data_IF_441045403067
#
_entry.id   IF_441045403067
#
_cell.length_a   1.000
_cell.length_b   1.000
_cell.length_c   1.000
_cell.angle_alpha   90.00
_cell.angle_beta   90.00
_cell.angle_gamma   90.00
#
_symmetry.space_group_name_H-M   'P 1'
#
loop_
_entity.id
_entity.type
_entity.pdbx_description
1 polymer ?
#
# COMPACT_ATOMS: atom_id res chain seq x y z
N UNK A 1 -17.42 23.02 -2.75
CA UNK A 1 -16.29 23.44 -1.73
C UNK A 1 -15.38 22.52 -1.65
N UNK A 2 -14.53 22.34 -2.29
CA UNK A 2 -13.54 21.42 -2.80
C UNK A 2 -12.26 21.05 -1.37
N UNK A 3 -13.01 19.56 -0.66
CA UNK A 3 -11.54 19.82 0.68
C UNK A 3 -10.18 20.00 0.72
N UNK A 4 -9.52 20.62 0.98
CA UNK A 4 -8.45 21.50 0.81
C UNK A 4 -7.21 19.98 0.92
N UNK A 5 -6.32 19.90 -0.10
CA UNK A 5 -5.40 19.07 0.22
C UNK A 5 -4.02 19.26 1.26
N UNK A 6 -3.99 18.60 2.36
CA UNK A 6 -2.88 19.23 3.75
C UNK A 6 -1.35 18.63 3.37
N UNK A 7 -0.60 19.65 2.83
CA UNK A 7 0.92 19.41 2.63
C UNK A 7 1.51 19.18 4.04
N UNK A 8 1.29 19.57 5.16
CA UNK A 8 1.98 19.66 6.22
C UNK A 8 1.02 19.12 7.18
N UNK A 9 0.83 17.76 7.81
CA UNK A 9 0.59 17.19 9.01
C UNK A 9 1.20 16.48 9.45
N UNK A 10 2.18 16.71 10.74
CA UNK A 10 3.33 15.91 11.27
C UNK A 10 2.35 14.75 12.18
N UNK A 11 2.81 13.28 11.27
CA UNK A 11 1.95 12.31 11.95
C UNK A 11 3.01 12.12 13.22
N UNK A 12 2.04 12.26 14.48
CA UNK A 12 3.02 12.03 15.82
C UNK A 12 3.28 10.03 15.67
N UNK A 13 3.86 9.64 15.39
CA UNK A 13 4.56 8.35 15.37
C UNK A 13 4.40 7.79 16.58
N UNK A 14 4.42 6.72 16.73
CA UNK A 14 5.02 5.48 17.82
C UNK A 14 5.85 4.64 17.19
N UNK A 15 6.36 4.10 18.14
CA UNK A 15 7.61 2.82 17.96
C UNK A 15 7.44 2.02 18.38
N UNK A 16 7.25 0.39 17.71
CA UNK A 16 7.07 -0.78 18.40
C UNK A 16 7.88 -1.78 17.75
N UNK A 17 9.15 -2.46 19.27
CA UNK A 17 10.10 -3.20 18.84
C UNK A 17 9.47 -4.28 18.05
N UNK A 18 9.72 -4.86 16.93
CA UNK A 18 9.06 -6.00 16.34
C UNK A 18 10.32 -6.91 15.80
N UNK A 19 10.30 -8.21 15.96
CA UNK A 19 11.59 -9.34 15.67
C UNK A 19 12.89 -8.65 16.08
N UNK A 20 13.71 -8.68 15.49
CA UNK A 20 15.20 -7.74 15.37
C UNK A 20 15.29 -6.24 14.68
N UNK A 21 14.14 -5.70 15.18
CA UNK A 21 14.64 -4.19 14.63
C UNK A 21 12.51 -3.37 15.38
N UNK A 22 12.70 -2.15 14.96
CA UNK A 22 11.54 -1.30 15.36
C UNK A 22 10.55 -1.13 13.64
N UNK A 23 9.01 -0.89 14.43
CA UNK A 23 9.02 -0.08 13.12
C UNK A 23 7.71 0.81 13.79
N UNK A 24 7.80 2.15 13.24
CA UNK A 24 7.50 3.73 13.26
C UNK A 24 5.65 3.21 12.90
N UNK A 25 4.88 3.77 13.16
CA UNK A 25 3.17 3.64 13.15
C UNK A 25 2.66 4.86 13.87
N UNK A 26 1.27 5.37 12.81
CA UNK A 26 0.93 6.30 13.54
C UNK A 26 -0.70 5.62 13.80
N UNK A 27 -0.96 6.38 14.70
CA UNK A 27 -2.28 6.09 15.72
C UNK A 27 -2.89 7.07 16.32
N UNK A 28 -4.95 6.88 16.04
CA UNK A 28 -5.78 7.76 15.98
C UNK A 28 -6.59 6.97 16.73
N UNK A 29 -7.51 7.82 17.80
CA UNK A 29 -8.87 7.32 17.90
C UNK A 29 -8.62 6.08 18.74
N UNK A 30 -9.93 5.14 18.83
CA UNK A 30 -10.44 4.13 19.94
C UNK A 30 -10.95 3.44 19.34
N UNK A 31 -11.56 2.02 19.49
CA UNK A 31 -12.40 1.45 18.95
C UNK A 31 -12.10 -0.33 17.98
N UNK A 32 -12.42 -0.83 17.51
CA UNK A 32 -12.73 -1.75 16.39
C UNK A 32 -11.04 -0.78 15.38
N UNK A 33 -10.33 -1.82 15.32
CA UNK A 33 -9.10 -1.44 14.37
C UNK A 33 -9.17 -1.22 13.15
N UNK A 34 -8.40 -0.31 12.36
CA UNK A 34 -8.35 0.05 10.88
C UNK A 34 -7.22 -0.22 10.89
N UNK A 35 -6.70 -0.59 9.93
CA UNK A 35 -5.02 -0.69 9.42
C UNK A 35 -5.39 -0.60 8.08
N UNK A 36 -4.34 0.71 8.04
CA UNK A 36 -4.01 1.53 6.37
C UNK A 36 -2.22 0.92 6.18
N UNK A 37 -2.24 0.23 5.15
CA UNK A 37 -0.72 -0.45 4.16
C UNK A 37 -0.75 0.71 3.37
N UNK A 38 -0.13 1.11 3.31
CA UNK A 38 1.07 1.79 2.21
C UNK A 38 1.56 0.67 1.27
N UNK A 39 2.42 1.55 0.40
CA UNK A 39 3.44 0.33 -0.43
C UNK A 39 4.52 1.56 -0.88
N UNK A 40 4.90 1.12 -2.16
CA UNK A 40 6.49 1.62 -2.60
C UNK A 40 6.22 2.80 -3.46
N UNK A 41 7.11 4.15 -3.15
CA UNK A 41 7.79 3.62 -2.12
C UNK A 41 7.62 4.86 -0.74
N UNK A 42 6.51 5.06 -0.40
CA UNK A 42 5.33 5.84 0.61
C UNK A 42 6.06 5.23 1.84
N UNK A 43 4.99 5.69 2.69
CA UNK A 43 5.01 5.82 4.60
C UNK A 43 3.84 5.68 4.89
N UNK A 44 3.19 5.82 5.88
CA UNK A 44 1.89 6.21 6.83
C UNK A 44 1.75 7.81 6.44
N UNK A 45 2.53 8.43 5.84
CA UNK A 45 2.26 9.66 5.20
C UNK A 45 1.51 10.09 4.21
N UNK A 46 1.54 8.71 2.96
CA UNK A 46 -0.18 9.01 2.33
C UNK A 46 -1.05 9.03 2.89
N UNK A 47 -0.97 8.59 4.14
CA UNK A 47 -2.97 8.52 4.65
C UNK A 47 -3.31 9.49 5.38
N UNK A 48 -2.06 10.93 5.27
CA UNK A 48 -2.18 12.17 5.78
C UNK A 48 -4.16 12.59 5.62
N UNK A 49 -4.40 12.77 4.41
CA UNK A 49 -5.70 13.35 3.94
C UNK A 49 -6.52 12.23 3.79
N UNK A 50 -6.36 10.81 4.19
CA UNK A 50 -7.67 9.97 4.37
C UNK A 50 -7.88 9.79 5.97
N UNK A 51 -6.99 10.18 7.11
CA UNK A 51 -7.36 9.43 8.16
C UNK A 51 -7.77 10.25 8.71
N UNK A 52 -7.40 11.85 8.62
CA UNK A 52 -8.79 12.46 9.20
C UNK A 52 -10.21 13.00 9.34
N UNK A 53 -10.58 12.20 7.92
CA UNK A 53 -12.09 11.78 7.60
C UNK A 53 -12.79 10.91 8.70
N UNK A 54 -11.64 10.04 8.94
CA UNK A 54 -12.46 9.03 9.63
C UNK A 54 -12.31 9.40 11.18
N UNK A 55 -12.09 10.20 11.66
CA UNK A 55 -11.88 10.30 13.21
C UNK A 55 -13.04 9.92 14.23
N UNK A 56 -13.26 9.60 14.65
CA UNK A 56 -14.52 8.97 15.73
C UNK A 56 -14.76 7.65 15.33
N UNK A 57 -14.22 7.03 14.34
CA UNK A 57 -15.07 5.56 13.40
C UNK A 57 -14.27 4.29 13.82
N UNK A 58 -13.04 4.68 14.79
CA UNK A 58 -12.35 3.31 15.34
C UNK A 58 -11.17 4.01 15.38
N UNK A 59 -9.73 2.64 15.96
CA UNK A 59 -8.53 2.80 16.15
C UNK A 59 -8.00 2.91 14.58
N UNK A 60 -7.47 3.98 14.42
CA UNK A 60 -6.94 4.49 12.91
C UNK A 60 -5.51 3.84 13.08
N UNK A 61 -4.60 3.04 12.69
CA UNK A 61 -3.13 2.44 12.32
C UNK A 61 -2.79 2.93 11.06
N UNK A 62 -1.45 3.27 10.90
CA UNK A 62 -1.26 3.41 9.53
C UNK A 62 0.59 2.74 10.17
N UNK A 63 1.05 1.65 10.01
CA UNK A 63 2.37 1.91 10.01
C UNK A 63 3.15 2.04 9.09
N UNK A 64 4.33 2.42 9.19
CA UNK A 64 5.66 2.50 8.11
C UNK A 64 6.21 1.05 8.25
N UNK A 65 6.09 0.32 6.85
CA UNK A 65 6.20 -0.97 6.48
C UNK A 65 8.18 -0.80 6.75
N UNK A 66 8.56 -1.60 7.38
CA UNK A 66 10.10 -1.54 7.59
C UNK A 66 11.12 -1.73 6.12
N UNK A 67 11.73 -1.17 6.85
CA UNK A 67 12.71 -0.22 5.31
C UNK A 67 12.58 0.86 4.76
N UNK A 68 11.04 1.23 5.37
CA UNK A 68 10.48 2.51 5.35
C UNK A 68 9.64 3.45 6.11
N UNK A 69 9.24 4.90 5.49
CA UNK A 69 9.25 5.95 6.47
C UNK A 69 10.25 5.89 7.56
N UNK A 70 9.83 6.02 8.68
CA UNK A 70 10.54 6.23 10.13
C UNK A 70 11.26 4.77 10.79
N UNK A 71 10.66 3.80 10.31
CA UNK A 71 10.64 2.41 10.30
C UNK A 71 11.95 1.72 10.52
N UNK A 72 12.64 1.30 10.87
CA UNK A 72 14.12 0.62 11.13
C UNK A 72 14.53 0.20 9.85
N UNK A 73 15.68 0.88 9.73
CA UNK A 73 16.37 -0.21 8.41
C UNK A 73 17.02 -1.57 8.81
N UNK A 74 17.22 -2.55 8.07
CA UNK A 74 17.60 -3.43 8.41
C UNK A 74 18.92 -3.44 8.11
N UNK A 75 20.20 -4.15 8.90
CA UNK A 75 21.41 -4.45 8.79
C UNK A 75 21.94 -5.21 7.91
N UNK A 76 23.01 -4.18 6.80
CA UNK A 76 23.73 -4.88 5.35
C UNK A 76 22.62 -5.33 4.51
N UNK A 77 21.98 -4.43 4.23
CA UNK A 77 20.56 -4.70 2.99
C UNK A 77 21.45 -4.78 1.75
N UNK A 78 20.88 -5.88 1.03
CA UNK A 78 20.87 -5.81 0.12
C UNK A 78 19.74 -6.54 -1.27
N UNK A 79 20.16 -7.19 -1.86
CA UNK A 79 18.81 -7.75 -3.02
C UNK A 79 17.83 -8.37 -2.49
N UNK A 80 18.30 -9.32 -1.41
CA UNK A 80 17.03 -10.56 -0.58
C UNK A 80 16.68 -9.99 1.03
N UNK A 81 16.81 -8.58 1.13
CA UNK A 81 16.64 -8.24 2.55
C UNK A 81 15.55 -7.54 2.46
N UNK A 82 14.32 -7.01 1.59
CA UNK A 82 13.73 -6.75 1.38
C UNK A 82 12.40 -7.14 0.80
N UNK A 83 12.74 -8.45 0.45
CA UNK A 83 11.72 -9.07 -0.40
C UNK A 83 10.32 -9.21 0.41
N UNK A 84 9.13 -9.61 -0.53
CA UNK A 84 7.75 -9.47 0.19
C UNK A 84 7.38 -10.66 1.28
N UNK A 85 8.27 -11.53 1.31
CA UNK A 85 8.35 -12.33 2.86
C UNK A 85 8.69 -11.75 3.50
N UNK A 86 9.91 -10.97 3.74
CA UNK A 86 10.46 -10.63 4.78
C UNK A 86 9.12 -9.65 5.56
N UNK A 87 8.86 -8.54 4.14
CA UNK A 87 7.72 -7.84 4.73
C UNK A 87 6.35 -8.23 5.39
N UNK A 88 6.30 -8.98 4.86
CA UNK A 88 4.85 -10.09 5.15
C UNK A 88 5.29 -10.47 6.75
N UNK A 89 6.58 -11.09 6.99
CA UNK A 89 6.84 -11.39 8.73
C UNK A 89 6.81 -10.18 9.74
N UNK A 90 7.54 -9.55 8.91
CA UNK A 90 7.45 -8.31 10.27
C UNK A 90 6.20 -7.50 10.05
N UNK A 91 5.22 -7.19 9.15
CA UNK A 91 3.80 -7.22 8.96
C UNK A 91 3.24 -7.47 9.89
N UNK A 92 3.29 -9.40 10.14
CA UNK A 92 2.32 -10.30 10.77
C UNK A 92 2.78 -9.98 12.47
N UNK A 93 4.34 -9.71 12.64
CA UNK A 93 4.72 -9.30 13.84
C UNK A 93 4.08 -8.05 14.79
N UNK A 94 4.25 -6.99 13.54
CA UNK A 94 3.56 -6.13 13.71
C UNK A 94 1.95 -5.61 14.43
N UNK A 95 1.25 -6.39 13.85
CA UNK A 95 -0.40 -6.71 13.76
C UNK A 95 -0.05 -7.46 15.22
N UNK A 96 0.63 -8.73 15.57
CA UNK A 96 0.15 -9.32 16.89
C UNK A 96 0.67 -8.40 17.82
N UNK A 97 1.75 -7.40 17.97
CA UNK A 97 2.22 -6.67 18.93
C UNK A 97 1.37 -5.71 19.26
N UNK A 98 0.67 -5.03 18.32
CA UNK A 98 -0.07 -3.43 18.58
C UNK A 98 -1.79 -4.08 18.34
N UNK A 99 -2.14 -4.95 17.68
CA UNK A 99 -3.99 -5.25 17.66
C UNK A 99 -3.77 -6.74 18.67
N UNK A 100 -5.24 -6.41 19.11
CA UNK A 100 -5.56 -7.80 19.84
C UNK A 100 -5.56 -8.60 19.04
N UNK A 101 -5.07 -10.12 19.37
CA UNK A 101 -5.28 -11.49 18.78
C UNK A 101 -7.13 -11.89 18.23
N UNK A 102 -7.65 -11.36 19.06
CA UNK A 102 -9.15 -11.28 18.79
C UNK A 102 -9.88 -10.06 18.43
N UNK A 103 -9.40 -9.60 17.90
CA UNK A 103 -9.84 -8.43 17.31
C UNK A 103 -9.90 -8.62 15.56
N UNK A 104 -11.07 -8.07 15.06
CA UNK A 104 -11.41 -8.20 13.96
C UNK A 104 -11.04 -7.16 13.44
N UNK A 105 -10.19 -6.49 12.35
CA UNK A 105 -9.72 -5.16 11.37
C UNK A 105 -10.44 -5.05 9.91
N UNK A 106 -10.52 -3.61 10.29
CA UNK A 106 -10.56 -3.71 8.55
C UNK A 106 -9.11 -2.99 8.22
N UNK A 107 -9.08 -3.48 6.77
CA UNK A 107 -8.40 -3.44 6.11
C UNK A 107 -8.57 -2.29 5.06
N UNK A 108 -7.33 -1.00 4.78
CA UNK A 108 -7.57 -0.23 4.09
C UNK A 108 -6.16 -0.29 3.16
N UNK A 109 -6.13 -0.60 2.20
CA UNK A 109 -4.80 -0.94 1.27
C UNK A 109 -4.82 -0.60 0.04
N UNK A 110 -3.40 0.11 0.26
CA UNK A 110 -2.77 0.18 -1.33
C UNK A 110 -1.50 -0.21 -1.68
N UNK A 111 -0.92 -0.39 -3.25
CA UNK A 111 -0.13 -0.92 -3.66
C UNK A 111 0.52 -2.20 -3.30
N UNK A 112 1.80 -2.09 -2.66
CA UNK A 112 2.28 -3.41 -2.28
C UNK A 112 1.70 -3.80 -0.86
N UNK A 113 1.14 -2.86 0.16
CA UNK A 113 -0.06 -2.50 1.40
C UNK A 113 -0.67 -3.88 0.57
N UNK A 114 -1.60 -3.19 -0.38
CA UNK A 114 -2.68 -4.15 -0.85
C UNK A 114 -2.48 -5.95 -1.26
N UNK A 115 -1.14 -6.05 -1.22
CA UNK A 115 -0.81 -7.60 -1.42
C UNK A 115 -0.20 -8.22 -0.09
N UNK A 116 0.32 -7.54 0.41
CA UNK A 116 0.65 -7.50 1.98
C UNK A 116 -0.58 -7.83 2.75
N UNK A 117 -1.53 -6.84 2.73
CA UNK A 117 -3.31 -7.23 3.31
C UNK A 117 -4.13 -8.37 2.92
N UNK A 118 -3.83 -8.63 1.47
CA UNK A 118 -4.29 -9.67 0.91
C UNK A 118 -4.29 -11.10 1.48
N UNK A 119 -3.06 -11.02 1.44
CA UNK A 119 -2.48 -12.69 2.14
C UNK A 119 -2.51 -12.57 3.62
N UNK A 120 -2.08 -11.71 4.17
CA UNK A 120 -2.80 -11.60 5.37
C UNK A 120 -4.08 -12.11 5.77
N UNK A 121 -4.84 -11.19 5.19
CA UNK A 121 -6.19 -11.56 5.57
C UNK A 121 -6.33 -13.00 5.28
N UNK A 122 -6.39 -13.75 3.85
CA UNK A 122 -6.60 -14.80 3.12
C UNK A 122 -5.86 -15.90 4.30
N UNK A 123 -4.89 -15.64 5.31
CA UNK A 123 -4.69 -17.02 5.95
C UNK A 123 -5.03 -16.15 7.51
N UNK A 124 -5.78 -15.40 7.81
CA UNK A 124 -6.89 -14.97 9.01
C UNK A 124 -7.98 -14.62 8.68
N UNK A 125 -8.69 -15.23 7.97
CA UNK A 125 -9.94 -14.56 7.82
C UNK A 125 -11.17 -14.51 8.54
N UNK A 126 -10.72 -14.95 9.79
CA UNK A 126 -12.15 -14.90 10.70
C UNK A 126 -11.47 -13.53 11.47
N UNK A 127 -10.40 -12.71 11.18
CA UNK A 127 -9.88 -11.88 11.92
C UNK A 127 -10.72 -10.39 11.00
N UNK A 128 -11.11 -10.34 9.73
CA UNK A 128 -11.47 -10.00 8.67
C UNK A 128 -12.86 -9.23 9.09
N UNK A 129 -13.06 -8.09 9.27
CA UNK A 129 -14.09 -6.92 9.46
C UNK A 129 -14.73 -6.67 7.80
N UNK A 130 -13.96 -6.10 7.25
CA UNK A 130 -13.70 -5.54 5.88
C UNK A 130 -12.90 -4.93 5.23
N UNK A 131 -12.64 -4.99 3.55
CA UNK A 131 -11.62 -4.46 2.83
C UNK A 131 -12.00 -3.45 1.88
N UNK A 132 -11.04 -2.47 2.38
CA UNK A 132 -10.94 -1.14 1.57
C UNK A 132 -9.49 -1.29 0.54
N UNK A 133 -9.97 -1.32 -0.93
CA UNK A 133 -8.33 -1.09 -1.74
C UNK A 133 -8.66 -0.63 -2.52
N UNK A 134 -7.46 -0.11 -3.33
CA UNK A 134 -6.95 1.11 -4.45
C UNK A 134 -6.04 0.72 -5.01
N UNK A 135 -5.73 1.20 -6.55
CA UNK A 135 -4.36 1.14 -7.07
C UNK A 135 -3.37 -0.20 -6.47
N UNK A 136 -3.95 -1.31 -6.20
CA UNK A 136 -3.68 -2.64 -5.94
C UNK A 136 -3.07 -4.13 -6.51
N UNK A 137 -2.33 -4.90 -6.34
CA UNK A 137 -1.75 -5.89 -6.86
C UNK A 137 -2.49 -6.82 -6.32
N UNK A 138 -3.53 -6.82 -7.38
CA UNK A 138 -4.85 -7.72 -6.84
C UNK A 138 -4.49 -9.46 -7.71
N UNK A 139 -3.83 -9.83 -8.57
CA UNK A 139 -3.95 -11.03 -9.06
C UNK A 139 -2.30 -10.53 -9.64
N UNK A 140 -2.07 -12.36 -9.97
CA UNK A 140 -0.63 -12.23 -10.66
C UNK A 140 -0.61 -11.81 -12.18
N UNK A 141 0.27 -11.05 -13.06
CA UNK A 141 0.17 -10.68 -13.93
C UNK A 141 0.99 -11.42 -15.38
N UNK A 142 0.01 -11.73 -16.43
CA UNK A 142 0.67 -12.99 -17.60
C UNK A 142 2.13 -12.66 -18.03
N UNK A 143 2.22 -11.47 -18.26
CA UNK A 143 3.50 -10.70 -19.01
C UNK A 143 3.54 -9.15 -19.29
N UNK A 144 3.99 -8.86 -19.72
CA UNK A 144 4.67 -7.41 -20.22
C UNK A 144 3.58 -6.47 -20.68
N UNK A 145 2.80 -7.43 -21.46
CA UNK A 145 1.75 -6.67 -22.35
C UNK A 145 0.10 -6.56 -21.62
N UNK A 146 0.10 -7.18 -20.39
CA UNK A 146 -1.03 -6.54 -19.78
C UNK A 146 -0.05 -5.14 -18.59
N UNK A 147 0.88 -4.87 -18.73
CA UNK A 147 1.36 -3.63 -17.31
C UNK A 147 1.35 -2.51 -18.54
N UNK A 148 1.27 -1.30 -18.15
CA UNK A 148 1.55 -0.15 -18.76
C UNK A 148 2.23 -0.09 -19.83
N UNK A 149 2.06 0.32 -21.06
CA UNK A 149 2.94 0.35 -22.06
C UNK A 149 3.93 1.81 -21.83
N UNK A 150 3.71 2.35 -20.93
CA UNK A 150 4.79 4.39 -20.53
C UNK A 150 5.24 3.54 -19.79
N UNK A 151 5.12 2.65 -18.37
CA UNK A 151 5.95 2.54 -17.51
C UNK A 151 6.65 1.22 -17.63
N UNK A 152 6.49 0.22 -18.75
CA UNK A 152 7.02 -1.31 -18.96
C UNK A 152 8.83 -0.92 -19.27
N UNK A 153 9.09 0.01 -20.39
CA UNK A 153 10.81 0.60 -19.70
C UNK A 153 11.43 0.69 -18.77
N UNK A 154 10.64 1.86 -17.87
CA UNK A 154 10.88 1.82 -16.57
C UNK A 154 11.45 0.82 -15.52
N UNK A 155 10.29 0.29 -15.59
CA UNK A 155 9.95 -1.63 -14.60
C UNK A 155 11.21 -2.53 -14.94
N UNK A 156 11.20 -2.58 -16.33
CA UNK A 156 11.76 -3.46 -16.71
C UNK A 156 13.48 -3.06 -16.57
N UNK A 157 13.60 -1.77 -16.51
CA UNK A 157 15.10 -1.14 -16.11
C UNK A 157 15.39 -1.81 -14.53
N UNK A 158 14.27 -1.69 -14.19
CA UNK A 158 14.63 -1.76 -12.67
C UNK A 158 14.89 -3.40 -12.43
N UNK A 159 14.34 -4.31 -12.80
CA UNK A 159 14.40 -5.61 -12.98
C UNK A 159 15.50 -6.20 -13.34
N UNK A 160 16.49 -5.42 -14.15
CA UNK A 160 17.47 -5.53 -14.82
C UNK A 160 19.08 -4.96 -14.10
N UNK A 161 20.26 -5.88 -14.72
CA UNK A 161 21.28 -4.99 -13.82
C UNK A 161 21.50 -3.62 -13.76
N UNK A 162 20.69 -2.87 -14.78
CA UNK A 162 20.79 -1.50 -14.32
C UNK A 162 20.27 -0.85 -13.41
N UNK A 163 19.27 -1.70 -12.68
CA UNK A 163 18.40 -1.12 -11.68
C UNK A 163 19.03 -0.61 -10.26
N UNK A 164 20.01 -1.27 -9.92
CA UNK A 164 20.92 -0.60 -8.46
C UNK A 164 21.59 1.03 -9.08
N UNK A 165 22.00 1.01 -10.53
CA UNK A 165 22.09 2.02 -10.84
C UNK A 165 21.18 3.68 -10.72
N UNK A 166 20.10 2.63 -10.99
CA UNK A 166 18.69 3.38 -11.50
C UNK A 166 18.18 3.91 -10.39
N UNK A 167 18.02 3.04 -9.45
CA UNK A 167 17.41 3.11 -7.95
C UNK A 167 18.40 4.02 -6.98
N UNK A 168 19.31 2.64 -6.82
CA UNK A 168 20.40 3.01 -5.55
C UNK A 168 21.35 4.15 -5.65
N UNK A 169 21.64 4.63 -6.77
CA UNK A 169 22.31 5.67 -7.00
C UNK A 169 21.52 7.10 -7.32
N UNK A 170 20.56 6.91 -8.42
CA UNK A 170 19.93 7.90 -8.94
C UNK A 170 17.88 8.24 -8.18
N UNK A 171 18.20 7.53 -7.20
CA UNK A 171 16.69 7.40 -6.31
C UNK A 171 15.43 7.30 -7.35
N UNK A 172 15.44 6.69 -8.63
CA UNK A 172 14.54 7.05 -9.26
C UNK A 172 13.14 6.91 -9.04
N UNK A 173 12.98 6.17 -7.98
CA UNK A 173 11.21 5.48 -7.55
C UNK A 173 11.03 6.73 -6.88
N UNK A 174 11.42 7.32 -6.29
CA UNK A 174 10.88 8.61 -5.54
C UNK A 174 11.23 9.76 -6.18
N UNK A 175 12.25 9.65 -7.03
CA UNK A 175 11.96 11.42 -7.77
C UNK A 175 11.52 11.45 -9.18
N UNK A 176 11.02 9.90 -9.43
CA UNK A 176 10.86 9.95 -10.92
C UNK A 176 9.19 9.17 -11.12
N UNK A 177 9.11 8.11 -10.51
CA UNK A 177 7.93 7.30 -10.47
C UNK A 177 6.80 7.65 -9.92
N UNK A 178 6.90 8.57 -7.88
CA UNK A 178 6.28 8.70 -6.92
C UNK A 178 5.60 10.59 -8.32
N UNK A 179 6.69 11.30 -7.85
CA UNK A 179 5.68 12.13 -9.07
C UNK A 179 5.16 12.07 -10.09
N UNK A 180 5.63 11.41 -11.35
CA UNK A 180 5.03 11.04 -12.53
C UNK A 180 3.52 10.08 -12.24
N UNK A 181 3.28 9.69 -11.19
CA UNK A 181 1.88 8.78 -10.78
C UNK A 181 1.48 9.37 -9.87
N UNK A 182 0.78 11.11 -10.04
CA UNK A 182 0.10 11.71 -9.12
C UNK A 182 -0.51 12.71 -10.52
N UNK A 183 -1.86 13.15 -10.15
CA UNK A 183 -1.99 14.21 -11.07
C UNK A 183 -1.65 15.36 -11.04
N UNK A 184 -1.89 16.11 -9.55
CA UNK A 184 -1.21 17.11 -9.15
C UNK A 184 0.16 17.37 -8.79
N UNK A 185 0.95 18.51 -9.37
CA UNK A 185 1.96 18.64 -8.49
C UNK A 185 2.36 18.36 -7.15
N UNK A 186 2.91 17.07 -6.80
CA UNK A 186 4.06 17.37 -5.82
C UNK A 186 4.46 18.70 -5.18
N UNK A 187 4.43 19.15 -3.79
CA UNK A 187 5.13 20.45 -3.70
C UNK A 187 6.65 20.09 -2.79
N UNK A 188 7.23 20.59 -2.55
CA UNK A 188 8.91 20.60 -2.26
C UNK A 188 8.78 19.77 -1.07
N UNK A 189 7.58 20.57 0.18
CA UNK A 189 7.81 19.68 1.25
C UNK A 189 7.33 18.35 1.27
N UNK A 190 6.27 18.16 0.51
CA UNK A 190 5.76 16.35 0.36
C UNK A 190 7.32 15.89 -0.19
N UNK A 191 7.71 16.21 -1.23
CA UNK A 191 8.69 15.76 -1.86
C UNK A 191 9.97 15.07 -1.09
N UNK A 192 10.13 16.19 0.25
CA UNK A 192 10.84 16.31 1.16
C UNK A 192 10.53 15.20 2.28
N UNK A 193 9.39 14.72 2.62
CA UNK A 193 8.95 13.87 3.72
C UNK A 193 9.37 12.38 2.40
N UNK A 194 9.03 11.99 1.59
CA UNK A 194 8.96 11.52 0.75
C UNK A 194 10.71 10.63 0.37
N UNK A 195 11.33 11.90 0.48
CA UNK A 195 13.01 11.39 0.44
C UNK A 195 13.94 11.30 1.49
N UNK A 196 12.94 11.49 2.81
CA UNK A 196 13.69 11.91 4.31
C UNK A 196 13.88 9.93 4.17
N UNK A 197 13.22 9.39 3.99
CA UNK A 197 13.94 8.02 4.45
C UNK A 197 14.71 7.01 3.26
N UNK A 198 15.06 7.70 2.03
CA UNK A 198 16.27 7.49 1.21
C UNK A 198 16.80 7.95 0.34
N UNK A 199 17.58 9.09 2.14
CA UNK A 199 18.80 9.85 1.50
C UNK A 199 19.94 9.02 1.33
N UNK A 200 20.25 8.26 2.39
CA UNK A 200 21.46 7.20 1.98
C UNK A 200 20.99 6.55 1.13
N UNK A 201 22.40 5.75 0.29
CA UNK A 201 22.16 5.20 -0.46
C UNK A 201 21.44 3.54 -0.25
N UNK A 202 21.89 2.87 0.74
CA UNK A 202 21.84 1.88 1.23
C UNK A 202 20.31 1.66 1.85
N UNK A 203 19.65 2.58 2.37
CA UNK A 203 18.28 3.09 2.52
C UNK A 203 17.45 2.68 1.57
N UNK A 204 17.87 2.57 0.24
CA UNK A 204 16.96 2.58 -0.91
C UNK A 204 16.85 1.52 -1.02
N UNK A 205 17.37 0.36 -0.82
CA UNK A 205 17.22 -0.96 -1.21
C UNK A 205 15.77 -1.61 -0.94
N UNK A 206 14.57 -1.32 -0.47
CA UNK A 206 13.33 -1.62 -0.49
C UNK A 206 12.57 -1.17 -1.89
N UNK A 207 13.10 0.46 -1.97
CA UNK A 207 12.42 1.09 -3.30
C UNK A 207 13.08 0.16 -4.34
N UNK A 208 13.84 -0.57 -4.40
CA UNK A 208 14.29 -1.42 -5.81
C UNK A 208 13.66 -3.32 -5.34
N UNK A 209 13.60 -3.35 -4.16
CA UNK A 209 13.62 -4.98 -4.38
C UNK A 209 12.12 -5.04 -4.63
N UNK A 210 10.65 -3.57 -4.26
CA UNK A 210 9.50 -4.05 -4.44
C UNK A 210 9.06 -4.21 -6.23
N UNK A 211 9.66 -3.53 -6.72
CA UNK A 211 9.44 -4.00 -8.16
C UNK A 211 10.05 -4.89 -9.13
N UNK A 212 11.38 -5.31 -8.09
CA UNK A 212 12.00 -6.96 -8.78
C UNK A 212 11.17 -7.90 -8.11
N UNK A 213 9.77 -7.73 -6.44
CA UNK A 213 8.93 -8.61 -6.62
C UNK A 213 7.46 -8.57 -6.87
N UNK A 214 7.51 -7.66 -7.72
CA UNK A 214 6.24 -7.93 -9.27
C UNK A 214 6.20 -9.58 -10.15
N UNK A 215 4.93 -9.99 -9.41
CA UNK A 215 4.27 -11.08 -10.02
C UNK A 215 4.09 -11.02 -11.53
N UNK A 216 4.99 -11.18 -12.48
CA UNK A 216 5.17 -10.58 -13.55
C UNK A 216 5.94 -11.97 -14.65
N UNK A 217 5.04 -12.66 -15.24
CA UNK A 217 5.74 -13.14 -16.36
C UNK A 217 6.15 -14.93 -15.20
N UNK A 218 5.49 -14.95 -14.41
CA UNK A 218 5.32 -16.51 -13.12
C UNK A 218 7.20 -16.07 -12.18
N UNK A 219 7.36 -14.75 -12.47
CA UNK A 219 8.36 -14.38 -11.68
C UNK A 219 8.46 -13.23 -10.67
N UNK A 220 8.74 -13.47 -9.39
CA UNK A 220 9.22 -14.29 -8.82
C UNK A 220 8.18 -15.57 -8.24
N UNK A 221 8.79 -16.39 -8.69
CA UNK A 221 7.41 -17.69 -8.36
C UNK A 221 6.96 -17.79 -7.09
N UNK A 222 7.39 -17.80 -6.21
CA UNK A 222 6.78 -17.23 -4.78
C UNK A 222 6.05 -16.77 -4.11
N UNK A 223 6.40 -15.00 -5.13
CA UNK A 223 5.06 -14.10 -5.00
C UNK A 223 4.36 -14.72 -5.34
N UNK A 224 4.14 -14.93 -7.10
CA UNK A 224 3.31 -15.74 -7.98
C UNK A 224 2.66 -16.44 -7.11
N UNK A 225 2.83 -17.69 -6.83
CA UNK A 225 2.07 -18.40 -5.46
C UNK A 225 1.23 -17.52 -4.68
N UNK A 226 1.70 -16.83 -4.04
CA UNK A 226 1.04 -16.20 -3.00
C UNK A 226 -0.11 -15.08 -3.49
N UNK A 227 0.15 -14.36 -4.15
CA UNK A 227 -0.19 -13.28 -5.03
C UNK A 227 -1.88 -14.32 -6.16
N UNK A 228 -1.67 -15.31 -6.48
CA UNK A 228 -2.59 -16.42 -6.73
C UNK A 228 -3.26 -17.03 -5.85
N UNK A 229 -2.78 -17.24 -4.98
CA UNK A 229 -3.62 -17.86 -3.81
C UNK A 229 -5.00 -16.36 -3.14
N UNK A 230 -4.04 -15.58 -2.41
CA UNK A 230 -4.84 -14.63 -2.08
C UNK A 230 -6.20 -13.82 -3.07
N UNK A 231 -6.07 -14.14 -4.67
CA UNK A 231 -6.33 -13.55 -5.86
C UNK A 231 -8.23 -14.69 -5.99
N UNK A 232 -7.69 -15.73 -5.83
CA UNK A 232 -8.54 -16.58 -5.55
C UNK A 232 -9.68 -16.81 -4.56
N UNK A 233 -9.53 -16.08 -3.10
CA UNK A 233 -9.63 -16.08 -2.07
C UNK A 233 -10.92 -14.64 -2.22
N UNK A 234 -10.11 -13.62 -2.70
CA UNK A 234 -10.34 -12.38 -2.52
C UNK A 234 -11.48 -12.37 -3.75
N UNK A 235 -11.80 -13.32 -5.01
CA UNK A 235 -12.75 -13.46 -5.84
C UNK A 235 -13.75 -13.93 -5.18
N UNK A 236 -13.43 -15.13 -4.46
CA UNK A 236 -14.41 -16.45 -3.91
C UNK A 236 -15.38 -15.92 -2.12
N UNK A 237 -14.92 -14.93 -1.92
CA UNK A 237 -15.49 -14.63 -0.34
C UNK A 237 -15.77 -13.41 -0.32
N UNK A 238 -17.32 -12.97 0.55
CA UNK A 238 -18.44 -12.69 1.14
C UNK A 238 -18.25 -11.51 2.05
N UNK A 239 -16.54 -11.30 2.82
CA UNK A 239 -16.25 -10.13 3.38
C UNK A 239 -16.60 -8.94 2.35
N UNK A 240 -17.19 -7.85 3.19
CA UNK A 240 -17.95 -6.78 2.62
C UNK A 240 -16.06 -5.83 2.12
N UNK A 241 -16.76 -5.34 0.88
CA UNK A 241 -15.39 -4.94 0.39
C UNK A 241 -15.74 -3.39 -0.04
N UNK A 242 -14.93 -2.46 -0.22
CA UNK A 242 -14.60 -1.12 -0.68
C UNK A 242 -13.93 -1.02 -1.96
N UNK A 243 -14.56 -0.82 -3.47
CA UNK A 243 -13.80 -0.41 -4.14
C UNK A 243 -13.03 0.93 -4.34
N UNK A 244 -12.04 1.77 -4.86
CA UNK A 244 -11.63 3.07 -4.09
C UNK A 244 -11.37 2.81 -5.53
N UNK A 245 -11.30 3.42 -6.96
CA UNK A 245 -11.47 3.02 -8.31
C UNK A 245 -10.87 4.66 -8.92
N UNK A 246 -9.58 4.35 -9.11
CA UNK A 246 -8.99 5.45 -9.76
C UNK A 246 -8.92 6.07 -11.49
N UNK A 247 -9.11 7.23 -11.80
CA UNK A 247 -9.59 7.49 -13.17
C UNK A 247 -8.77 8.67 -13.05
N UNK A 248 -8.28 8.37 -14.40
CA UNK A 248 -7.78 7.33 -15.30
C UNK A 248 -7.07 5.83 -14.17
N UNK A 249 -6.23 6.25 -13.35
CA UNK A 249 -5.77 4.85 -12.56
C UNK A 249 -4.11 4.76 -13.33
N UNK A 250 -3.85 3.37 -12.68
CA UNK A 250 -2.22 2.88 -13.27
C UNK A 250 -2.41 1.91 -13.39
N UNK A 251 -3.25 1.14 -12.51
CA UNK A 251 -2.51 -0.37 -11.68
C UNK A 251 -3.87 -1.17 -12.08
N UNK A 252 -4.86 -0.31 -11.60
CA UNK A 252 -6.31 -1.27 -11.85
C UNK A 252 -7.13 -0.61 -13.28
N UNK A 253 -6.52 -0.94 -14.27
CA UNK A 253 -6.94 -0.49 -15.45
C UNK A 253 -7.78 -1.57 -16.52
N UNK A 254 -8.18 -1.77 -17.51
CA UNK A 254 -8.68 -2.45 -18.48
C UNK A 254 -9.07 -3.88 -17.24
N UNK A 255 -8.85 -4.78 -18.05
CA UNK A 255 -8.82 -5.74 -17.52
C UNK A 255 -8.33 -6.68 -16.22
N UNK A 256 -7.72 -5.91 -15.90
CA UNK A 256 -7.40 -5.80 -13.97
C UNK A 256 -8.24 -5.53 -13.39
N UNK A 257 -8.99 -4.05 -13.71
CA UNK A 257 -10.04 -3.41 -13.33
C UNK A 257 -11.73 -4.29 -13.21
N UNK A 258 -11.80 -4.80 -14.18
CA UNK A 258 -13.01 -5.58 -14.35
C UNK A 258 -12.54 -6.97 -13.28
N UNK A 259 -11.45 -7.80 -13.20
CA UNK A 259 -11.61 -8.78 -12.09
C UNK A 259 -11.82 -7.99 -10.74
N UNK A 260 -11.36 -6.96 -10.67
CA UNK A 260 -11.75 -6.41 -9.17
C UNK A 260 -13.70 -6.49 -8.82
N UNK A 261 -13.92 -5.29 -10.04
CA UNK A 261 -15.50 -5.94 -10.44
C UNK A 261 -16.26 -6.88 -10.17
N UNK A 262 -15.25 -8.61 -10.46
CA UNK A 262 -16.40 -9.59 -10.45
C UNK A 262 -16.15 -10.19 -9.23
N UNK A 263 -15.52 -9.49 -7.83
CA UNK A 263 -15.83 -9.96 -6.30
C UNK A 263 -16.65 -9.56 -6.17
N UNK A 264 -17.35 -10.47 -5.02
CA UNK A 264 -18.27 -10.42 -4.23
C UNK A 264 -18.94 -9.54 -3.13
N UNK A 265 -19.86 -9.31 -3.19
CA UNK A 265 -20.08 -8.31 -1.72
C UNK A 265 -18.92 -7.12 -2.00
N UNK A 266 -19.14 -5.90 -3.16
CA UNK A 266 -19.02 -5.15 -2.90
C UNK A 266 -19.24 -3.89 -3.42
N UNK A 267 -19.26 -2.33 -3.07
CA UNK A 267 -19.53 -1.57 -3.52
C UNK A 267 -18.17 -0.82 -4.55
N UNK A 268 -18.20 -0.14 -5.43
CA UNK A 268 -17.09 0.96 -5.74
C UNK A 268 -17.67 2.06 -5.93
N UNK A 269 -16.12 2.72 -5.64
CA UNK A 269 -16.46 4.38 -5.53
C UNK A 269 -15.52 4.44 -6.87
N UNK A 270 -15.76 6.00 -7.31
CA UNK A 270 -14.42 6.39 -8.50
C UNK A 270 -13.91 7.76 -8.09
N UNK A 271 -12.91 7.86 -7.81
CA UNK A 271 -12.20 9.14 -8.05
C UNK A 271 -11.00 9.84 -8.93
N UNK A 272 -11.31 11.10 -8.90
CA UNK A 272 -10.04 11.12 -9.61
C UNK A 272 -8.65 11.01 -9.34
N UNK A 273 -7.54 10.57 -9.81
CA UNK A 273 -6.49 9.90 -9.54
C UNK A 273 -5.63 8.76 -10.72
N UNK A 274 -4.26 9.05 -10.46
CA UNK A 274 -3.22 8.27 -11.15
C UNK A 274 -3.23 6.97 -9.27
N UNK A 275 -2.00 6.73 -9.79
CA UNK A 275 -1.21 5.51 -9.05
C UNK A 275 -1.30 5.79 -7.03
N UNK A 276 -0.94 7.07 -7.17
CA UNK A 276 -0.82 7.82 -5.95
C UNK A 276 -2.29 8.61 -5.36
N UNK A 277 -2.97 7.67 -5.40
CA UNK A 277 -4.70 8.11 -5.48
C UNK A 277 -5.09 8.99 -4.53
N UNK A 278 -4.43 8.82 -3.43
CA UNK A 278 -4.29 9.54 -1.68
C UNK A 278 -4.05 10.93 -1.99
N UNK A 279 -2.67 11.13 -3.05
CA UNK A 279 -2.50 12.67 -3.10
C UNK A 279 -3.46 13.47 -3.76
N UNK A 280 -4.32 12.95 -4.94
CA UNK A 280 -4.55 13.39 -5.85
C UNK A 280 -6.30 13.68 -4.69
N UNK A 281 -6.69 12.86 -4.27
CA UNK A 281 -8.30 12.58 -3.63
C UNK A 281 -8.78 12.03 -2.72
N UNK A 282 -7.59 12.37 -1.84
CA UNK A 282 -7.11 11.73 -0.25
C UNK A 282 -8.79 11.97 1.03
N UNK A 283 -8.77 12.94 0.49
CA UNK A 283 -10.68 13.57 1.90
C UNK A 283 -11.38 13.12 1.09
N UNK A 284 -11.78 12.68 -0.14
CA UNK A 284 -12.80 12.18 -0.92
C UNK A 284 -12.55 10.81 -0.94
N UNK A 285 -11.28 10.07 -0.36
CA UNK A 285 -11.42 8.64 -0.16
C UNK A 285 -11.24 8.13 1.21
N UNK A 286 -11.33 9.21 2.12
CA UNK A 286 -11.74 9.39 3.62
C UNK A 286 -13.15 9.35 3.75
N UNK A 287 -13.78 10.28 3.24
CA UNK A 287 -15.45 10.42 3.65
C UNK A 287 -15.83 9.55 2.77
N UNK A 288 -15.85 8.84 1.42
CA UNK A 288 -15.87 7.62 0.69
C UNK A 288 -16.27 6.08 2.19
N UNK A 289 -15.13 6.06 2.57
CA UNK A 289 -14.92 5.42 3.38
C UNK A 289 -15.56 5.17 4.72
N UNK A 290 -15.87 6.56 5.45
CA UNK A 290 -16.51 7.02 5.94
C UNK A 290 -17.89 6.38 6.33
N UNK A 291 -18.38 6.91 4.98
CA UNK A 291 -19.87 6.81 4.66
C UNK A 291 -20.21 5.32 4.36
N UNK A 292 -19.26 4.68 3.98
CA UNK A 292 -19.40 3.04 3.26
C UNK A 292 -19.08 2.10 5.06
N UNK A 293 -18.60 2.84 5.94
CA UNK A 293 -18.29 1.88 7.47
C UNK A 293 -19.78 2.46 7.96
N UNK A 294 -20.39 3.57 7.79
CA UNK A 294 -21.96 3.87 8.34
C UNK A 294 -23.10 3.36 7.83
N UNK A 295 -22.71 2.84 6.41
CA UNK A 295 -23.78 2.54 5.72
C UNK A 295 -23.92 0.57 6.17
N UNK A 296 -23.92 0.55 7.60
CA UNK A 296 -23.86 -0.79 7.93
C UNK A 296 -23.24 -2.24 7.01
N UNK A 297 -22.25 -2.19 6.01
CA UNK A 297 -21.20 -2.91 5.75
C UNK A 297 -20.65 -3.62 6.41
N UNK A 298 -19.98 -3.29 7.47
CA UNK A 298 -19.37 -4.18 8.31
C UNK A 298 -19.86 -4.75 9.40
N UNK A 299 -21.45 -5.74 9.04
CA UNK A 299 -22.00 -6.20 10.18
C UNK A 299 -21.89 -7.49 10.37
#
# INVERSE_FOLDING_TARGET
MGMEIMTEQPLNKKIVSVLDSDMAYHERGAGAPVLFLHGNPTSSYLWRNVIPQLEGRGRLIAPDLIGMGDSGKLKNPGPDTYRFVTHQTYLAAFIDAVIGENEKILLVLHDWGSALGFDWANRHRDRISGIVYMEGIVRPIGGWEEWSASATPIFQGFRSEKGESMILERNMFVERVLPGSVLRKLGDAEMAEYRKPFLVREDRWPTLTWPRQIPIASEPADVVEIVAAYAKWMAENDVPKLFVNADPGAILIGPVREFCRSWKNQREVTVPGSHFIQEDSGPTIGKEIADWMTAGALR
#
